data_IF_272783407849
#
_entry.id   IF_272783407849
#
_cell.length_a   1.000
_cell.length_b   1.000
_cell.length_c   1.000
_cell.angle_alpha   90.00
_cell.angle_beta   90.00
_cell.angle_gamma   90.00
#
_symmetry.space_group_name_H-M   'P 1'
#
loop_
_entity.id
_entity.type
_entity.pdbx_description
1 polymer ?
#
# COMPACT_ATOMS: atom_id res chain seq x y z
N UNK A 1 -5.64 3.66 30.87
CA UNK A 1 -5.16 3.86 28.77
C UNK A 1 -4.12 4.13 28.70
N UNK A 2 -3.46 3.17 28.15
CA UNK A 2 -1.89 3.74 27.31
C UNK A 2 -2.17 4.34 26.72
N UNK A 3 -1.13 5.10 25.79
CA UNK A 3 -0.60 6.08 25.13
C UNK A 3 -1.27 5.60 23.78
N UNK A 4 -0.90 4.55 22.95
CA UNK A 4 -1.90 4.12 22.05
C UNK A 4 -2.85 4.08 21.46
N UNK A 5 -3.63 4.02 22.70
CA UNK A 5 -5.48 4.14 22.57
C UNK A 5 -6.18 5.18 22.70
N UNK A 6 -5.29 6.52 23.46
CA UNK A 6 -5.32 7.89 22.88
C UNK A 6 -5.06 8.19 21.67
N UNK A 7 -4.12 7.83 20.78
CA UNK A 7 -3.96 8.04 19.35
C UNK A 7 -4.77 7.94 18.71
N UNK A 8 -5.27 6.85 18.83
CA UNK A 8 -6.28 5.88 17.80
C UNK A 8 -7.43 6.67 17.53
N UNK A 9 -7.92 6.84 19.26
CA UNK A 9 -9.27 7.27 19.27
C UNK A 9 -9.70 8.95 18.95
N UNK A 10 -8.39 9.86 19.37
CA UNK A 10 -8.24 11.08 18.13
C UNK A 10 -8.17 11.00 16.86
N UNK A 11 -7.46 9.73 16.57
CA UNK A 11 -7.68 9.87 15.56
C UNK A 11 -8.55 9.71 14.62
N UNK A 12 -9.35 8.67 15.23
CA UNK A 12 -10.91 8.23 14.15
C UNK A 12 -11.46 9.53 14.64
N UNK A 13 -11.79 9.99 15.90
CA UNK A 13 -12.47 11.32 15.86
C UNK A 13 -12.07 12.15 14.74
N UNK A 14 -11.04 12.66 14.73
CA UNK A 14 -10.55 13.83 13.23
C UNK A 14 -10.72 13.51 12.32
N UNK A 15 -10.70 12.40 11.59
CA UNK A 15 -10.88 11.53 10.81
C UNK A 15 -12.21 11.56 10.26
N UNK A 16 -13.51 11.62 11.28
CA UNK A 16 -14.96 11.48 10.98
C UNK A 16 -15.25 13.20 11.06
N UNK A 17 -14.67 14.17 11.98
CA UNK A 17 -14.94 15.37 11.98
C UNK A 17 -14.82 16.22 10.49
N UNK A 18 -13.49 15.46 10.02
CA UNK A 18 -13.56 15.98 8.36
C UNK A 18 -14.23 15.39 7.25
N UNK A 19 -14.69 14.20 7.51
CA UNK A 19 -15.74 13.44 6.26
C UNK A 19 -17.31 14.31 6.59
N UNK A 20 -17.15 14.69 8.23
CA UNK A 20 -18.69 15.29 8.24
C UNK A 20 -18.42 16.51 7.52
N UNK A 21 -17.18 17.56 7.81
CA UNK A 21 -17.21 18.73 7.10
C UNK A 21 -16.97 18.90 5.59
N UNK A 22 -16.98 17.59 5.15
CA UNK A 22 -16.27 18.18 3.86
C UNK A 22 -15.24 18.16 3.15
N UNK A 23 -13.97 17.82 4.06
CA UNK A 23 -12.41 18.10 4.60
C UNK A 23 -11.73 17.35 4.54
N UNK A 24 -11.69 15.70 3.99
CA UNK A 24 -11.43 14.70 4.10
C UNK A 24 -10.97 14.78 2.74
N UNK A 25 -9.79 14.40 2.43
CA UNK A 25 -9.21 14.03 1.39
C UNK A 25 -8.33 12.87 1.64
N UNK A 26 -8.43 11.17 1.14
CA UNK A 26 -7.85 10.78 1.17
C UNK A 26 -7.08 9.97 -0.12
N UNK A 27 -5.65 9.68 0.31
CA UNK A 27 -4.94 9.22 -0.61
C UNK A 27 -4.57 7.81 -0.67
N UNK A 28 -4.84 7.28 -2.22
CA UNK A 28 -4.76 5.29 -1.62
C UNK A 28 -3.85 5.09 -2.48
N UNK A 29 -3.13 4.13 -1.60
CA UNK A 29 -1.69 3.49 -2.46
C UNK A 29 -2.18 2.05 -2.77
N UNK A 30 -1.24 1.40 -3.46
CA UNK A 30 -0.89 -0.32 -3.85
C UNK A 30 -1.90 -0.89 -2.34
N UNK A 31 -1.27 -0.76 -1.25
CA UNK A 31 -1.70 -1.40 -0.37
C UNK A 31 -2.78 -1.69 0.03
N UNK A 32 -3.85 -0.69 0.01
CA UNK A 32 -4.76 -0.62 0.14
C UNK A 32 -5.81 -1.98 -0.99
N UNK A 33 -5.63 -2.01 -2.19
CA UNK A 33 -5.91 -2.66 -3.15
C UNK A 33 -5.77 -4.21 -2.16
N UNK A 34 -5.02 -4.16 -1.90
CA UNK A 34 -4.02 -5.98 -1.67
C UNK A 34 -5.67 -6.67 -0.75
N UNK A 35 -6.18 -5.44 -0.11
CA UNK A 35 -7.52 -6.02 0.92
C UNK A 35 -8.37 -5.93 -0.03
N UNK A 36 -8.46 -5.74 -1.05
CA UNK A 36 -9.67 -5.56 -2.13
C UNK A 36 -10.15 -7.75 -2.77
N UNK A 37 -9.06 -8.35 -2.34
CA UNK A 37 -9.11 -9.98 -2.57
C UNK A 37 -8.79 -10.27 -4.06
N UNK A 38 -8.32 -9.09 -4.43
CA UNK A 38 -7.55 -9.34 -5.80
C UNK A 38 -6.34 -9.32 -5.48
N UNK A 39 -5.03 -10.24 -6.52
CA UNK A 39 -3.82 -9.87 -6.54
C UNK A 39 -3.35 -8.47 -6.13
N UNK A 40 -2.49 -8.30 -5.38
CA UNK A 40 -1.63 -7.10 -5.49
C UNK A 40 -0.92 -7.21 -6.45
N UNK A 41 -0.30 -5.64 -6.59
CA UNK A 41 1.11 -5.48 -8.12
C UNK A 41 2.16 -6.71 -8.05
N UNK A 42 2.23 -6.51 -6.64
CA UNK A 42 3.44 -7.54 -6.98
C UNK A 42 3.52 -9.20 -7.44
N UNK A 43 2.43 -9.19 -7.26
CA UNK A 43 1.50 -10.67 -7.04
C UNK A 43 1.20 -10.79 -8.61
N UNK A 44 0.91 -10.06 -9.38
CA UNK A 44 0.42 -9.75 -10.96
C UNK A 44 1.66 -9.94 -11.54
N UNK A 45 2.52 -9.08 -11.16
CA UNK A 45 3.68 -8.99 -12.05
C UNK A 45 4.67 -10.25 -11.99
N UNK A 46 4.68 -10.81 -10.89
CA UNK A 46 5.21 -12.26 -10.37
C UNK A 46 4.33 -13.43 -11.20
N UNK A 47 2.85 -13.17 -11.45
CA UNK A 47 2.51 -13.95 -12.51
C UNK A 47 3.05 -13.85 -13.69
N UNK A 48 2.71 -12.92 -14.24
CA UNK A 48 2.90 -12.79 -15.52
C UNK A 48 4.80 -12.56 -16.22
N UNK A 49 5.36 -12.54 -14.91
CA UNK A 49 6.68 -13.18 -15.21
C UNK A 49 7.03 -14.96 -15.39
N UNK A 50 6.09 -15.44 -14.63
CA UNK A 50 6.17 -16.81 -15.55
C UNK A 50 6.02 -17.23 -16.60
N UNK A 51 5.48 -16.54 -17.02
CA UNK A 51 5.17 -16.73 -18.81
C UNK A 51 6.01 -16.47 -19.49
N UNK A 52 6.96 -15.32 -19.11
CA UNK A 52 7.87 -14.84 -19.90
C UNK A 52 9.40 -15.34 -19.93
N UNK A 53 9.53 -16.52 -18.74
CA UNK A 53 10.33 -17.27 -18.33
C UNK A 53 11.29 -17.34 -16.52
N UNK A 54 11.70 -18.16 -16.83
CA UNK A 54 12.56 -17.59 -15.69
C UNK A 54 13.84 -16.48 -15.01
N UNK A 55 12.77 -15.58 -14.24
CA UNK A 55 13.64 -14.43 -14.11
C UNK A 55 14.33 -14.67 -12.71
N UNK A 56 15.53 -14.22 -12.50
CA UNK A 56 16.10 -14.28 -11.29
C UNK A 56 15.34 -12.97 -10.36
N UNK A 57 14.45 -13.23 -9.94
CA UNK A 57 13.86 -12.27 -8.79
C UNK A 57 15.07 -11.62 -7.47
N UNK A 58 16.03 -12.44 -7.22
CA UNK A 58 16.85 -12.53 -6.02
C UNK A 58 17.62 -10.66 -6.48
N UNK A 59 17.86 -10.76 -7.49
CA UNK A 59 18.40 -9.43 -7.73
C UNK A 59 17.61 -8.16 -7.48
N UNK A 60 17.77 -7.51 -6.35
CA UNK A 60 16.97 -6.47 -5.78
C UNK A 60 16.67 -4.94 -6.61
N UNK A 61 15.31 -4.45 -7.35
CA UNK A 61 14.76 -3.99 -7.56
C UNK A 61 15.77 -2.47 -7.93
N UNK A 62 16.94 -2.63 -6.73
CA UNK A 62 18.27 -1.38 -6.53
C UNK A 62 19.17 -2.02 -7.99
N UNK A 63 18.93 -3.52 -8.66
CA UNK A 63 19.93 -3.05 -9.71
C UNK A 63 19.49 -2.34 -11.04
N UNK A 64 18.07 -2.27 -10.98
CA UNK A 64 17.62 -1.41 -12.39
C UNK A 64 17.38 0.23 -11.90
N UNK A 65 18.16 0.67 -11.31
CA UNK A 65 17.80 1.89 -10.49
C UNK A 65 19.34 2.88 -11.19
N UNK A 66 20.28 1.74 -11.08
CA UNK A 66 21.37 1.94 -11.54
C UNK A 66 21.39 2.85 -12.73
N UNK A 67 21.46 4.12 -12.72
CA UNK A 67 21.83 5.46 -13.39
C UNK A 67 23.38 5.23 -13.61
N UNK A 68 23.59 4.95 -15.32
CA UNK A 68 25.22 4.80 -15.98
C UNK A 68 25.60 6.20 -15.88
#
# INVERSE_FOLDING_TARGET
MIMSDYFVETSIKKIKEASENNKLVVFVGVGVSANSGIPTWGELITEMAKDLGEFDVKNSSDTYLKIP
#
